data_IF_668469094470
#
_entry.id   IF_668469094470
#
_cell.length_a   1.000
_cell.length_b   1.000
_cell.length_c   1.000
_cell.angle_alpha   90.00
_cell.angle_beta   90.00
_cell.angle_gamma   90.00
#
_symmetry.space_group_name_H-M   'P 1'
#
loop_
_entity.id
_entity.type
_entity.pdbx_description
1 polymer ?
#
# COMPACT_ATOMS: atom_id res chain seq x y z
N UNK A 1 -17.93 7.31 -5.59
CA UNK A 1 -18.21 8.25 -6.52
C UNK A 1 -19.36 9.04 -6.24
N UNK A 2 -20.87 8.79 -6.15
CA UNK A 2 -21.57 9.94 -5.76
C UNK A 2 -21.21 10.68 -3.87
N UNK A 3 -20.85 10.08 -2.96
CA UNK A 3 -20.62 10.86 -1.94
C UNK A 3 -19.45 12.32 -2.42
N UNK A 4 -18.64 11.72 -3.17
CA UNK A 4 -17.44 12.88 -3.74
C UNK A 4 -18.46 13.96 -4.17
N UNK A 5 -19.28 13.67 -5.45
CA UNK A 5 -20.03 14.54 -6.30
C UNK A 5 -20.84 15.89 -5.16
N UNK A 6 -21.27 14.56 -4.01
CA UNK A 6 -22.11 15.38 -2.69
C UNK A 6 -21.19 16.43 -2.29
N UNK A 7 -20.14 15.87 -1.62
CA UNK A 7 -18.90 16.77 -1.08
C UNK A 7 -19.13 18.18 -1.35
N UNK A 8 -18.27 17.99 -3.14
CA UNK A 8 -18.07 19.17 -4.05
C UNK A 8 -19.33 19.80 -4.25
N UNK A 9 -20.46 19.54 -4.02
CA UNK A 9 -21.71 20.79 -3.91
C UNK A 9 -21.72 21.47 -2.54
N UNK A 10 -21.42 20.36 -1.44
CA UNK A 10 -21.32 21.22 -0.34
C UNK A 10 -20.31 22.42 0.27
N UNK A 11 -18.85 22.01 -0.66
CA UNK A 11 -17.87 22.97 -0.76
C UNK A 11 -18.10 24.39 -1.55
N UNK A 12 -18.69 23.93 -2.65
CA UNK A 12 -19.02 25.31 -3.50
C UNK A 12 -20.27 25.81 -2.29
N UNK A 13 -20.98 25.48 -1.72
CA UNK A 13 -22.29 25.79 -1.03
C UNK A 13 -21.19 26.98 0.11
N UNK A 14 -20.62 25.95 0.78
CA UNK A 14 -19.59 26.64 2.11
C UNK A 14 -18.73 27.63 1.83
N UNK A 15 -18.65 27.89 0.04
CA UNK A 15 -17.44 29.20 -0.44
C UNK A 15 -18.52 30.25 -0.39
N UNK A 16 -19.57 30.40 -1.44
CA UNK A 16 -20.25 30.65 -1.27
C UNK A 16 -20.80 31.70 -0.19
N UNK A 17 -21.33 30.86 1.28
CA UNK A 17 -21.58 31.34 2.34
C UNK A 17 -20.03 31.96 2.97
N UNK A 18 -19.11 31.42 2.78
CA UNK A 18 -17.65 32.68 2.95
C UNK A 18 -17.45 33.92 2.68
N UNK A 19 -17.59 33.60 1.12
CA UNK A 19 -17.62 35.27 -0.40
C UNK A 19 -18.84 36.41 1.18
N UNK A 20 -20.41 36.13 0.93
CA UNK A 20 -21.15 36.41 1.35
C UNK A 20 -20.67 37.15 2.69
N UNK A 21 -20.47 36.16 3.69
CA UNK A 21 -19.82 37.07 5.38
C UNK A 21 -18.92 37.66 5.48
N UNK A 22 -17.54 37.32 3.83
CA UNK A 22 -16.84 38.39 3.98
C UNK A 22 -17.26 39.83 3.58
N UNK A 23 -18.11 39.60 2.09
CA UNK A 23 -18.27 40.71 1.70
C UNK A 23 -19.33 41.74 2.50
N UNK A 24 -20.43 41.20 3.62
CA UNK A 24 -20.84 41.91 4.83
C UNK A 24 -19.95 42.50 5.24
N UNK A 25 -18.51 41.72 5.74
CA UNK A 25 -17.64 42.45 7.10
C UNK A 25 -17.10 43.80 6.14
N UNK A 26 -16.79 43.64 4.82
CA UNK A 26 -16.22 44.43 4.04
C UNK A 26 -17.03 46.10 4.15
N UNK A 27 -18.31 45.75 4.30
CA UNK A 27 -19.67 46.69 4.08
C UNK A 27 -19.41 47.14 5.83
N UNK A 28 -19.55 46.46 6.27
CA UNK A 28 -19.33 46.69 8.18
C UNK A 28 -17.99 47.77 8.00
N UNK A 29 -17.23 47.23 7.43
CA UNK A 29 -15.88 48.17 7.81
C UNK A 29 -15.65 49.74 6.79
N UNK A 30 -16.44 49.65 5.67
CA UNK A 30 -16.80 51.00 4.98
C UNK A 30 -18.07 51.73 5.63
N UNK A 31 -18.71 51.26 6.30
CA UNK A 31 -19.55 52.05 7.57
C UNK A 31 -18.95 52.72 8.49
N UNK A 32 -17.69 52.48 8.78
CA UNK A 32 -16.69 53.12 9.95
C UNK A 32 -16.10 53.91 9.28
N UNK A 33 -15.60 53.54 8.03
CA UNK A 33 -14.70 54.44 7.37
C UNK A 33 -15.81 56.05 6.78
N UNK A 34 -16.81 55.82 6.36
CA UNK A 34 -17.82 57.04 5.86
C UNK A 34 -17.72 58.05 6.68
N UNK A 35 -17.76 57.69 8.23
CA UNK A 35 -17.77 58.62 9.76
C UNK A 35 -16.59 59.40 9.36
N UNK A 36 -15.19 59.15 9.41
CA UNK A 36 -13.85 60.02 9.19
C UNK A 36 -14.65 60.84 7.68
N UNK A 37 -14.92 60.49 6.91
CA UNK A 37 -15.05 61.30 5.59
C UNK A 37 -16.20 62.13 5.63
N UNK A 38 -16.95 62.20 6.30
CA UNK A 38 -18.33 62.98 6.77
C UNK A 38 -17.78 64.02 7.88
N UNK A 39 -16.39 63.64 8.91
CA UNK A 39 -15.93 64.67 9.33
C UNK A 39 -15.13 65.26 8.83
N UNK A 40 -14.59 65.32 7.57
CA UNK A 40 -13.43 65.86 6.70
C UNK A 40 -14.26 66.63 5.95
N UNK A 41 -15.43 66.35 5.16
CA UNK A 41 -16.29 67.47 4.99
C UNK A 41 -16.78 68.57 5.59
N UNK A 42 -17.14 68.58 7.03
CA UNK A 42 -17.85 69.07 7.78
C UNK A 42 -16.51 70.43 8.36
N UNK A 43 -15.53 69.75 8.60
CA UNK A 43 -14.42 70.74 8.72
C UNK A 43 -13.76 71.71 7.54
N UNK A 44 -13.82 71.20 6.42
CA UNK A 44 -13.71 72.18 5.03
C UNK A 44 -14.68 72.77 5.19
N UNK A 45 -15.67 72.36 5.20
CA UNK A 45 -17.14 73.62 5.29
C UNK A 45 -17.15 74.87 6.05
N UNK A 46 -16.83 74.01 7.36
CA UNK A 46 -16.42 74.91 8.29
C UNK A 46 -14.93 76.17 8.06
N UNK A 47 -14.12 75.55 7.53
CA UNK A 47 -12.93 76.40 7.11
C UNK A 47 -13.43 77.43 6.03
N UNK A 48 -14.17 77.07 4.88
CA UNK A 48 -14.70 78.12 3.79
C UNK A 48 -15.39 79.14 4.61
N UNK A 49 -16.25 78.91 5.29
CA UNK A 49 -17.04 79.29 6.18
C UNK A 49 -16.18 80.56 7.19
N UNK A 50 -15.37 80.01 7.63
CA UNK A 50 -14.30 81.27 8.22
C UNK A 50 -13.80 82.27 7.41
N UNK A 51 -13.26 81.29 6.24
CA UNK A 51 -12.32 82.34 5.34
C UNK A 51 -13.55 83.36 4.86
N UNK A 52 -14.77 83.06 4.72
CA UNK A 52 -15.66 84.05 3.97
C UNK A 52 -15.66 85.26 4.85
N UNK A 53 -16.22 84.75 6.08
CA UNK A 53 -16.23 85.59 7.05
C UNK A 53 -15.38 86.60 7.20
N UNK A 54 -14.06 86.08 7.46
CA UNK A 54 -12.82 87.22 7.37
C UNK A 54 -12.64 87.65 6.33
N UNK A 55 -12.54 87.40 5.02
CA UNK A 55 -12.26 88.42 3.84
C UNK A 55 -13.69 89.34 4.17
N UNK A 56 -14.51 89.24 4.31
CA UNK A 56 -15.68 89.89 4.31
C UNK A 56 -15.72 90.41 5.03
N UNK A 57 -14.85 90.79 6.31
CA UNK A 57 -14.57 91.31 7.63
C UNK A 57 -13.50 92.66 7.13
N UNK A 58 -12.33 92.23 6.30
CA UNK A 58 -11.24 93.05 6.03
C UNK A 58 -12.01 93.99 4.71
N UNK A 59 -13.42 93.83 4.04
CA UNK A 59 -13.89 94.47 3.04
C UNK A 59 -14.59 95.47 3.49
N UNK A 60 -15.07 95.58 4.98
CA UNK A 60 -15.96 96.80 5.96
C UNK A 60 -17.55 95.98 5.95
N UNK A 61 -17.65 94.94 5.13
CA UNK A 61 -19.31 94.16 5.24
C UNK A 61 -19.40 92.81 5.91
N UNK A 62 -20.58 93.08 6.08
CA UNK A 62 -21.05 91.57 6.88
C UNK A 62 -21.26 90.20 5.76
N UNK A 63 -21.05 89.74 6.09
CA UNK A 63 -20.59 87.70 5.24
C UNK A 63 -22.21 87.44 5.76
N UNK A 64 -22.82 87.03 4.43
CA UNK A 64 -23.83 86.45 4.11
C UNK A 64 -23.15 84.78 4.77
N UNK A 65 -23.63 84.10 5.38
CA UNK A 65 -22.96 82.70 6.12
C UNK A 65 -23.97 81.15 5.39
N UNK A 66 -25.32 82.01 5.27
CA UNK A 66 -26.69 81.45 5.29
C UNK A 66 -26.78 79.91 4.37
N UNK A 67 -26.00 79.65 3.15
CA UNK A 67 -25.77 78.72 2.39
C UNK A 67 -24.63 77.86 3.16
N UNK A 68 -23.70 78.52 3.57
CA UNK A 68 -22.41 77.34 4.27
C UNK A 68 -23.53 76.69 5.98
N UNK A 69 -24.00 77.59 6.46
CA UNK A 69 -24.76 76.92 7.61
C UNK A 69 -25.60 76.41 7.58
N UNK A 70 -26.33 76.04 6.54
CA UNK A 70 -27.41 74.97 5.83
C UNK A 70 -26.46 73.71 5.12
N UNK A 71 -25.81 73.86 4.57
CA UNK A 71 -24.77 73.10 4.05
C UNK A 71 -24.36 71.90 5.40
N UNK A 72 -23.47 73.12 6.34
CA UNK A 72 -23.05 72.55 7.70
C UNK A 72 -24.17 71.39 8.16
N UNK A 73 -25.56 71.87 8.43
CA UNK A 73 -26.46 71.75 9.54
C UNK A 73 -27.25 70.63 8.62
N UNK A 74 -27.19 70.12 7.30
CA UNK A 74 -27.08 69.14 6.39
C UNK A 74 -26.22 67.92 6.64
N UNK A 75 -24.66 68.80 6.81
CA UNK A 75 -23.78 67.17 6.71
C UNK A 75 -23.47 66.88 8.15
N UNK A 76 -23.82 67.81 9.40
CA UNK A 76 -23.65 67.32 10.74
C UNK A 76 -24.88 65.98 10.92
N UNK A 77 -26.28 66.53 10.33
CA UNK A 77 -26.96 65.29 9.95
C UNK A 77 -26.75 63.92 9.20
N UNK A 78 -25.98 64.17 8.28
CA UNK A 78 -25.24 63.00 7.79
C UNK A 78 -24.50 62.12 8.70
N UNK A 79 -23.46 63.10 8.90
CA UNK A 79 -22.13 62.31 10.10
C UNK A 79 -23.23 62.16 11.56
N UNK A 80 -24.57 62.60 12.05
CA UNK A 80 -25.07 61.61 12.81
C UNK A 80 -25.07 60.13 12.38
N UNK A 81 -25.70 60.44 10.93
CA UNK A 81 -26.93 58.70 10.77
C UNK A 81 -25.41 57.83 10.86
N UNK A 82 -24.34 58.64 9.88
CA UNK A 82 -22.90 57.56 9.88
C UNK A 82 -22.68 57.21 10.99
N UNK A 83 -22.16 57.48 12.02
CA UNK A 83 -21.83 57.58 13.80
C UNK A 83 -23.41 57.02 13.74
N UNK A 84 -24.06 56.47 13.81
CA UNK A 84 -25.17 55.88 14.40
C UNK A 84 -25.14 53.91 13.39
N UNK A 85 -24.95 54.28 12.05
CA UNK A 85 -24.72 53.11 11.57
C UNK A 85 -23.01 52.57 11.56
N UNK A 86 -22.04 53.33 11.97
CA UNK A 86 -20.90 52.78 12.36
C UNK A 86 -20.43 52.11 13.69
N UNK A 87 -21.29 52.21 14.29
CA UNK A 87 -21.44 51.90 15.83
C UNK A 87 -22.24 50.38 15.69
N UNK A 88 -23.43 50.52 14.97
CA UNK A 88 -23.52 49.36 14.61
C UNK A 88 -22.97 48.14 13.92
N UNK A 89 -22.51 48.34 12.79
CA UNK A 89 -21.55 48.00 12.23
C UNK A 89 -19.94 47.51 12.91
N UNK A 90 -19.83 48.16 13.88
CA UNK A 90 -18.56 48.26 14.89
C UNK A 90 -18.53 46.74 15.64
N UNK A 91 -20.24 46.58 16.36
CA UNK A 91 -20.97 45.71 17.10
C UNK A 91 -20.64 44.34 15.88
N UNK A 92 -21.01 44.49 14.74
CA UNK A 92 -21.31 43.10 13.71
C UNK A 92 -19.81 42.63 13.64
N UNK A 93 -18.68 43.89 13.59
CA UNK A 93 -17.80 43.12 12.93
C UNK A 93 -16.96 41.42 13.54
N UNK A 94 -17.23 41.66 14.93
CA UNK A 94 -16.30 40.58 15.77
C UNK A 94 -17.33 39.07 15.26
N UNK A 95 -18.52 39.22 15.35
CA UNK A 95 -19.18 38.11 15.15
C UNK A 95 -18.87 37.47 13.17
N UNK A 96 -19.03 38.82 13.10
CA UNK A 96 -18.58 38.38 11.14
C UNK A 96 -17.60 37.23 11.16
N UNK A 97 -16.35 37.92 11.89
CA UNK A 97 -15.25 37.31 11.83
C UNK A 97 -14.88 35.94 12.17
N UNK A 98 -15.94 36.09 13.43
CA UNK A 98 -16.18 34.37 14.19
C UNK A 98 -16.53 33.74 13.24
N UNK A 99 -18.24 34.25 12.14
CA UNK A 99 -18.23 33.49 11.43
C UNK A 99 -18.15 33.39 10.29
N UNK A 100 -16.88 34.00 9.70
CA UNK A 100 -16.00 33.60 8.96
C UNK A 100 -15.40 32.30 8.61
N UNK A 101 -14.07 32.77 10.11
CA UNK A 101 -13.53 31.19 10.36
C UNK A 101 -14.22 30.14 10.95
N UNK A 102 -15.17 30.15 11.20
CA UNK A 102 -16.03 29.16 11.55
C UNK A 102 -16.71 28.16 10.15
N UNK A 103 -16.91 29.21 9.39
CA UNK A 103 -16.95 29.08 8.08
C UNK A 103 -15.74 28.13 7.26
N UNK A 104 -14.54 28.76 7.29
CA UNK A 104 -13.27 28.28 6.54
C UNK A 104 -12.75 26.82 7.51
N UNK A 105 -13.03 26.40 8.77
CA UNK A 105 -12.98 25.32 9.41
C UNK A 105 -13.70 24.05 8.85
N UNK A 106 -15.35 24.69 9.05
CA UNK A 106 -15.97 23.58 8.20
C UNK A 106 -15.93 23.21 6.56
N UNK A 107 -14.82 24.83 5.96
CA UNK A 107 -14.89 23.93 4.53
C UNK A 107 -13.55 23.10 4.31
N UNK A 108 -12.40 23.44 5.10
CA UNK A 108 -11.14 22.67 5.44
C UNK A 108 -11.77 21.23 5.74
N UNK A 109 -13.04 21.09 6.73
CA UNK A 109 -13.49 19.24 6.93
C UNK A 109 -14.14 18.71 5.94
N UNK A 110 -14.82 19.61 5.10
CA UNK A 110 -15.17 19.34 3.71
C UNK A 110 -14.79 18.93 2.49
N UNK A 111 -13.44 19.41 2.47
CA UNK A 111 -12.39 18.88 1.98
C UNK A 111 -11.60 17.90 2.54
N UNK A 112 -11.18 17.57 3.74
CA UNK A 112 -10.54 16.51 4.30
C UNK A 112 -11.22 15.59 3.94
N UNK A 113 -13.19 15.40 3.94
CA UNK A 113 -13.89 14.13 3.95
C UNK A 113 -13.92 13.92 2.34
N UNK A 114 -13.92 15.04 1.39
CA UNK A 114 -13.61 14.78 0.26
C UNK A 114 -12.50 13.88 -0.77
N UNK A 115 -11.32 14.40 -0.24
CA UNK A 115 -10.11 14.04 -0.42
C UNK A 115 -10.26 12.24 -0.44
N UNK A 116 -10.60 12.03 1.40
CA UNK A 116 -10.53 10.40 1.88
C UNK A 116 -11.95 9.94 0.79
N UNK A 117 -13.17 10.44 0.70
CA UNK A 117 -14.05 9.73 -0.29
C UNK A 117 -13.90 9.57 -1.33
N UNK A 118 -12.28 10.50 -2.12
CA UNK A 118 -12.08 10.10 -3.05
C UNK A 118 -11.05 9.08 -3.01
N UNK A 119 -10.22 9.06 -2.59
CA UNK A 119 -8.78 7.81 -2.22
C UNK A 119 -9.64 6.21 -1.92
N UNK A 120 -10.81 6.76 -0.88
CA UNK A 120 -11.89 5.30 -0.84
C UNK A 120 -12.20 4.60 -2.02
N UNK A 121 -12.87 5.40 -3.12
CA UNK A 121 -13.67 5.62 -4.52
C UNK A 121 -12.48 5.06 -5.38
N UNK A 122 -11.80 5.36 -5.64
CA UNK A 122 -10.13 4.88 -6.35
C UNK A 122 -9.86 3.51 -5.46
N UNK A 123 -9.37 3.12 -5.00
CA UNK A 123 -9.34 2.08 -3.96
C UNK A 123 -10.21 1.21 -4.38
N UNK A 124 -11.29 1.40 -3.80
CA UNK A 124 -12.60 0.38 -4.63
C UNK A 124 -13.12 -0.14 -5.82
N UNK A 125 -12.36 0.84 -6.88
CA UNK A 125 -12.32 0.68 -8.49
C UNK A 125 -10.85 -0.18 -8.91
N UNK A 126 -10.03 0.53 -8.23
CA UNK A 126 -8.65 -0.47 -8.22
C UNK A 126 -9.22 -2.48 -7.85
N UNK A 127 -10.05 -2.49 -6.49
CA UNK A 127 -9.85 -3.87 -5.83
C UNK A 127 -10.94 -4.77 -7.23
N UNK A 128 -11.89 -4.00 -7.74
CA UNK A 128 -12.82 -4.43 -8.30
C UNK A 128 -11.63 -4.89 -10.00
N UNK A 129 -11.38 -4.35 -10.33
CA UNK A 129 -10.55 -4.56 -11.04
C UNK A 129 -9.41 -5.41 -11.14
N UNK A 130 -8.54 -5.67 -9.73
CA UNK A 130 -7.94 -6.57 -9.60
C UNK A 130 -8.44 -7.80 -9.56
N UNK A 131 -9.57 -7.95 -8.87
CA UNK A 131 -10.50 -9.10 -8.92
C UNK A 131 -10.84 -9.76 -10.24
N UNK A 132 -11.22 -8.92 -11.12
CA UNK A 132 -11.38 -9.24 -13.03
C UNK A 132 -9.57 -9.75 -13.40
N UNK A 133 -9.28 -9.03 -13.03
CA UNK A 133 -7.69 -9.33 -13.42
C UNK A 133 -7.14 -11.18 -12.96
N UNK A 134 -7.53 -11.21 -11.38
CA UNK A 134 -7.41 -12.62 -11.19
C UNK A 134 -8.22 -13.46 -11.43
N UNK A 135 -9.73 -13.40 -11.59
CA UNK A 135 -10.29 -13.95 -12.84
C UNK A 135 -9.89 -14.02 -13.90
N UNK A 136 -9.38 -13.75 -14.80
CA UNK A 136 -9.24 -13.50 -15.79
C UNK A 136 -7.52 -14.65 -15.87
N UNK A 137 -6.73 -14.28 -14.80
CA UNK A 137 -5.41 -15.06 -15.18
C UNK A 137 -6.10 -16.57 -14.19
N UNK A 138 -7.12 -17.01 -13.73
CA UNK A 138 -7.43 -18.57 -13.04
C UNK A 138 -7.96 -18.70 -14.42
N UNK A 139 -9.27 -17.56 -15.46
CA UNK A 139 -9.69 -18.52 -16.78
C UNK A 139 -8.24 -18.90 -17.94
N UNK A 140 -7.15 -17.96 -17.67
CA UNK A 140 -5.89 -18.92 -18.09
C UNK A 140 -5.63 -20.24 -18.13
N UNK A 141 -5.68 -20.18 -16.41
CA UNK A 141 -5.45 -22.14 -16.57
C UNK A 141 -5.83 -22.96 -17.36
N UNK A 142 -7.12 -23.04 -17.77
CA UNK A 142 -7.75 -23.90 -18.83
C UNK A 142 -6.91 -24.15 -19.87
N UNK A 143 -6.65 -22.59 -20.76
CA UNK A 143 -6.08 -22.60 -21.82
C UNK A 143 -4.49 -23.21 -21.92
N UNK A 144 -3.91 -22.78 -21.13
CA UNK A 144 -2.08 -23.50 -20.80
C UNK A 144 -2.69 -25.39 -20.63
N UNK A 145 -3.50 -25.48 -19.93
CA UNK A 145 -3.65 -26.57 -19.90
C UNK A 145 -3.92 -27.64 -20.64
N UNK A 146 -4.73 -27.11 -21.89
CA UNK A 146 -5.05 -27.55 -22.99
C UNK A 146 -4.19 -27.67 -24.16
N UNK A 147 -2.74 -26.21 -23.87
CA UNK A 147 -1.90 -26.06 -24.97
C UNK A 147 -0.70 -27.41 -24.64
N UNK A 148 -0.45 -27.64 -22.97
CA UNK A 148 0.64 -28.10 -22.28
C UNK A 148 -0.25 -29.78 -22.66
N UNK A 149 -1.31 -30.09 -22.42
CA UNK A 149 -1.73 -31.33 -23.25
C UNK A 149 -1.54 -31.96 -24.59
N UNK A 150 -2.05 -30.91 -25.31
CA UNK A 150 -1.94 -31.15 -26.79
C UNK A 150 -0.37 -31.52 -27.27
N UNK A 151 0.82 -30.65 -26.59
CA UNK A 151 1.86 -31.72 -26.71
C UNK A 151 2.79 -32.42 -25.72
N UNK A 152 1.83 -32.77 -25.33
CA UNK A 152 1.92 -34.53 -24.22
C UNK A 152 1.73 -35.21 -24.96
N UNK A 153 0.61 -35.39 -25.20
CA UNK A 153 -0.27 -35.88 -26.99
C UNK A 153 0.29 -35.94 -27.43
N UNK A 154 0.58 -35.12 -28.52
CA UNK A 154 1.93 -34.86 -29.74
C UNK A 154 2.78 -35.65 -29.47
N UNK A 155 3.47 -35.70 -27.89
CA UNK A 155 4.76 -36.57 -28.19
C UNK A 155 4.55 -38.26 -27.90
N UNK A 156 3.46 -38.36 -27.34
CA UNK A 156 2.98 -40.26 -27.03
C UNK A 156 2.69 -40.33 -28.36
N UNK A 157 1.48 -39.93 -28.93
CA UNK A 157 0.97 -40.50 -30.47
C UNK A 157 1.45 -40.36 -31.69
N UNK A 158 2.43 -39.58 -31.44
CA UNK A 158 3.67 -39.91 -32.64
C UNK A 158 4.71 -39.98 -32.63
N UNK A 159 5.27 -40.76 -31.03
CA UNK A 159 6.50 -41.55 -30.72
C UNK A 159 7.95 -40.28 -31.16
N UNK A 160 7.75 -39.43 -30.45
CA UNK A 160 8.57 -38.63 -30.68
C UNK A 160 9.48 -38.22 -29.53
N UNK A 161 10.74 -38.28 -30.07
CA UNK A 161 12.41 -38.42 -29.20
C UNK A 161 12.15 -37.18 -28.55
N UNK A 162 13.40 -37.35 -27.79
CA UNK A 162 13.68 -36.47 -26.73
C UNK A 162 14.58 -35.45 -27.73
N UNK A 163 14.22 -34.33 -27.56
CA UNK A 163 14.81 -33.34 -28.62
C UNK A 163 14.07 -32.59 -29.79
N UNK A 164 12.82 -33.42 -30.32
CA UNK A 164 11.52 -33.42 -31.17
C UNK A 164 11.12 -32.19 -30.48
N UNK A 165 11.05 -30.93 -31.20
CA UNK A 165 10.85 -29.78 -30.79
C UNK A 165 9.00 -29.60 -31.14
N UNK A 166 7.75 -29.07 -30.31
CA UNK A 166 6.59 -29.21 -30.69
C UNK A 166 6.54 -28.09 -31.51
N UNK A 167 5.39 -28.33 -32.76
CA UNK A 167 5.48 -27.24 -33.73
C UNK A 167 4.69 -25.96 -33.03
N UNK A 168 4.23 -25.69 -32.32
CA UNK A 168 3.55 -24.72 -31.48
C UNK A 168 4.43 -24.62 -29.96
N UNK A 169 3.50 -23.71 -29.38
CA UNK A 169 4.43 -22.86 -28.15
C UNK A 169 3.33 -24.39 -27.17
N UNK A 170 3.42 -25.26 -26.68
CA UNK A 170 2.91 -26.33 -25.25
C UNK A 170 3.58 -26.12 -24.08
N UNK A 171 4.02 -26.81 -23.78
CA UNK A 171 4.82 -26.79 -22.91
C UNK A 171 5.93 -25.35 -22.19
N UNK A 172 6.20 -24.99 -23.54
CA UNK A 172 6.89 -23.71 -22.91
C UNK A 172 6.15 -22.49 -23.09
N UNK A 173 5.13 -22.17 -23.37
CA UNK A 173 3.76 -21.54 -22.57
C UNK A 173 3.60 -21.22 -20.82
N UNK A 174 3.92 -22.36 -20.14
CA UNK A 174 4.11 -22.16 -19.12
C UNK A 174 5.64 -21.97 -18.19
N UNK A 175 6.60 -22.13 -18.88
CA UNK A 175 7.58 -21.55 -18.57
C UNK A 175 7.72 -20.13 -18.97
N UNK A 176 7.33 -19.77 -19.58
CA UNK A 176 7.27 -18.35 -19.79
C UNK A 176 6.26 -17.15 -19.23
N UNK A 177 5.49 -18.19 -18.03
CA UNK A 177 4.30 -17.62 -17.59
C UNK A 177 5.27 -17.59 -16.25
N UNK A 178 6.15 -18.60 -15.97
CA UNK A 178 6.43 -19.01 -14.79
C UNK A 178 7.77 -17.98 -15.06
N UNK A 179 8.31 -17.37 -15.94
CA UNK A 179 9.90 -16.72 -15.73
C UNK A 179 9.28 -14.88 -15.90
N UNK A 180 8.52 -14.87 -16.92
CA UNK A 180 7.46 -13.29 -16.93
C UNK A 180 6.70 -13.11 -17.11
N UNK A 181 5.97 -14.22 -17.14
CA UNK A 181 4.01 -13.55 -17.76
C UNK A 181 3.84 -13.35 -16.41
N UNK A 182 2.01 -13.15 -16.09
CA UNK A 182 1.06 -13.05 -15.35
C UNK A 182 1.36 -13.54 -13.66
N UNK A 183 1.08 -12.06 -12.88
CA UNK A 183 1.56 -12.50 -11.32
C UNK A 183 0.14 -11.80 -10.77
N UNK A 184 -0.04 -12.76 -9.86
CA UNK A 184 -1.33 -12.59 -8.84
C UNK A 184 -0.46 -12.25 -7.32
N UNK A 185 -1.93 -11.51 -6.33
CA UNK A 185 -1.41 -11.70 -4.63
C UNK A 185 -1.19 -12.87 -4.46
N UNK A 186 -0.87 -12.92 -3.38
CA UNK A 186 -0.57 -13.75 -2.43
C UNK A 186 -1.46 -14.84 -2.32
N UNK A 187 -2.93 -14.65 -2.11
CA UNK A 187 -3.81 -14.96 -1.70
C UNK A 187 -4.52 -16.14 -3.18
N UNK A 188 -3.93 -15.93 -4.48
CA UNK A 188 -4.24 -16.59 -5.52
C UNK A 188 -2.41 -17.57 -5.99
N UNK A 189 -1.61 -17.36 -4.99
CA UNK A 189 -0.21 -18.32 -5.31
C UNK A 189 -0.40 -19.16 -4.18
N UNK A 190 1.02 -19.95 -4.08
CA UNK A 190 1.31 -21.23 -2.80
C UNK A 190 1.34 -20.55 -2.10
N UNK A 191 1.47 -18.93 -1.37
CA UNK A 191 1.63 -18.53 -0.47
C UNK A 191 0.05 -17.98 0.48
N UNK A 192 -0.78 -18.95 -0.20
CA UNK A 192 -2.22 -18.97 0.51
C UNK A 192 -1.95 -20.36 1.34
N UNK A 193 -1.06 -21.14 1.17
CA UNK A 193 -0.67 -22.35 2.48
C UNK A 193 0.42 -21.17 3.25
N UNK A 194 -0.68 -21.89 5.04
CA UNK A 194 0.56 -21.19 5.52
C UNK A 194 2.12 -21.67 6.24
N UNK A 195 1.88 -23.08 5.39
CA UNK A 195 3.58 -23.77 5.25
C UNK A 195 4.33 -23.24 4.31
N UNK A 196 3.72 -22.74 3.54
CA UNK A 196 4.85 -22.41 1.93
C UNK A 196 4.80 -20.99 2.47
N UNK A 197 4.26 -19.76 3.43
CA UNK A 197 4.11 -18.45 3.92
C UNK A 197 5.18 -18.58 4.81
N UNK A 198 5.30 -19.73 5.79
CA UNK A 198 6.46 -19.76 7.00
C UNK A 198 7.77 -19.55 6.34
N UNK A 199 7.88 -20.01 5.27
CA UNK A 199 9.25 -19.96 4.35
C UNK A 199 10.03 -18.62 4.02
N UNK A 200 8.89 -17.23 4.08
CA UNK A 200 9.16 -16.25 3.41
C UNK A 200 9.32 -15.12 4.85
N UNK A 201 9.46 -13.94 4.44
CA UNK A 201 9.87 -12.65 5.12
C UNK A 201 8.23 -11.93 5.33
N UNK A 202 8.18 -11.60 6.54
CA UNK A 202 6.59 -11.11 6.82
C UNK A 202 5.96 -10.11 6.08
N UNK A 203 6.64 -9.58 4.67
CA UNK A 203 6.07 -8.57 4.00
C UNK A 203 5.94 -9.42 2.71
N UNK A 204 5.72 -10.24 2.54
CA UNK A 204 5.63 -11.04 1.47
C UNK A 204 4.31 -10.57 0.81
N UNK A 205 3.39 -10.13 1.84
CA UNK A 205 1.74 -9.66 1.50
C UNK A 205 1.99 -8.40 0.01
N UNK A 206 2.90 -7.67 0.29
CA UNK A 206 2.95 -6.58 -0.59
C UNK A 206 3.53 -6.91 -1.82
N UNK A 207 4.03 -8.40 -2.22
CA UNK A 207 4.78 -8.42 -3.45
C UNK A 207 3.33 -9.64 -4.32
N UNK A 208 3.55 -9.83 -5.72
CA UNK A 208 3.31 -10.03 -6.50
C UNK A 208 3.52 -11.90 -6.94
N UNK A 209 2.96 -12.89 -7.20
CA UNK A 209 3.99 -13.75 -7.17
C UNK A 209 3.42 -15.14 -8.80
N UNK A 210 3.83 -16.15 -9.00
CA UNK A 210 3.42 -16.84 -9.93
C UNK A 210 2.20 -17.80 -9.59
N UNK A 211 0.90 -17.72 -10.35
CA UNK A 211 -0.42 -18.26 -9.77
C UNK A 211 0.04 -19.43 -9.53
N UNK A 212 -1.11 -20.28 -8.25
CA UNK A 212 -0.63 -21.39 -8.11
C UNK A 212 -0.78 -22.79 -8.88
N UNK A 213 -1.57 -22.18 -10.44
CA UNK A 213 -1.55 -23.38 -11.01
C UNK A 213 -0.14 -23.03 -12.34
N UNK A 214 0.92 -22.45 -12.06
CA UNK A 214 1.54 -22.47 -12.56
C UNK A 214 3.39 -22.67 -12.03
N UNK A 215 3.06 -22.88 -10.32
CA UNK A 215 3.90 -23.06 -9.41
C UNK A 215 5.41 -24.07 -10.50
N UNK A 216 6.22 -23.95 -9.76
CA UNK A 216 7.46 -24.89 -10.63
C UNK A 216 7.40 -26.46 -10.27
N UNK A 217 6.79 -26.39 -9.04
CA UNK A 217 6.64 -27.99 -8.14
C UNK A 217 5.37 -27.99 -9.05
N UNK A 218 4.49 -27.71 -9.55
CA UNK A 218 3.42 -28.60 -10.52
C UNK A 218 4.06 -28.77 -12.00
N UNK A 219 4.33 -29.88 -11.81
CA UNK A 219 4.75 -30.37 -13.01
C UNK A 219 3.48 -31.48 -13.84
N UNK A 220 2.37 -31.93 -13.82
CA UNK A 220 1.22 -32.84 -14.08
C UNK A 220 0.33 -31.55 -15.10
N UNK A 221 0.59 -30.20 -15.33
CA UNK A 221 0.20 -29.43 -16.21
C UNK A 221 -0.47 -30.04 -17.20
N UNK A 222 -1.93 -29.83 -17.72
CA UNK A 222 -2.29 -30.73 -19.15
C UNK A 222 -2.01 -32.01 -19.29
N UNK A 223 -2.09 -32.74 -18.12
CA UNK A 223 -1.45 -34.32 -18.25
C UNK A 223 -3.46 -34.98 -18.50
N UNK A 224 -4.62 -34.48 -17.93
CA UNK A 224 -5.60 -34.73 -17.60
C UNK A 224 -6.12 -34.20 -19.71
N UNK A 225 -6.04 -33.33 -20.11
CA UNK A 225 -6.12 -32.88 -21.52
C UNK A 225 -5.23 -33.92 -22.19
N UNK A 226 -4.20 -34.05 -21.92
CA UNK A 226 -3.41 -35.12 -22.77
C UNK A 226 -4.09 -36.69 -22.89
N UNK A 227 -4.74 -37.32 -22.05
CA UNK A 227 -5.19 -38.32 -21.74
C UNK A 227 -6.48 -38.44 -22.37
N UNK A 228 -7.40 -37.25 -22.24
CA UNK A 228 -8.36 -37.28 -23.04
C UNK A 228 -8.15 -37.21 -24.86
N UNK A 229 -7.35 -35.95 -25.40
CA UNK A 229 -6.66 -35.90 -26.46
C UNK A 229 -6.43 -37.78 -26.99
N UNK A 230 -5.63 -38.22 -26.46
CA UNK A 230 -5.40 -39.40 -26.87
C UNK A 230 -6.22 -40.82 -26.60
N UNK A 231 -7.29 -41.13 -25.42
CA UNK A 231 -8.17 -41.42 -25.82
C UNK A 231 -9.50 -41.32 -26.71
N UNK A 232 -9.72 -40.10 -27.20
CA UNK A 232 -9.97 -39.73 -28.20
C UNK A 232 -9.49 -40.05 -29.67
N UNK A 233 -8.36 -39.81 -29.80
CA UNK A 233 -7.52 -40.70 -31.09
C UNK A 233 -7.53 -42.18 -31.02
N UNK A 234 -7.34 -42.92 -29.85
CA UNK A 234 -7.72 -44.56 -29.72
C UNK A 234 -8.65 -44.69 -29.98
N UNK A 235 -10.16 -44.44 -29.61
CA UNK A 235 -11.39 -44.39 -30.07
C UNK A 235 -11.58 -44.47 -31.87
N UNK A 236 -10.81 -42.99 -32.35
CA UNK A 236 -10.72 -43.00 -34.07
C UNK A 236 -10.04 -44.43 -34.43
N UNK A 237 -9.26 -45.16 -33.93
CA UNK A 237 -8.63 -46.29 -34.22
C UNK A 237 -6.80 -45.90 -34.52
N UNK A 238 -6.45 -44.90 -33.58
CA UNK A 238 -5.40 -44.50 -33.69
C UNK A 238 -4.46 -45.45 -32.73
N UNK A 239 -2.57 -46.23 -33.25
CA UNK A 239 -2.69 -47.06 -32.11
C UNK A 239 -1.44 -46.06 -31.47
N UNK A 240 -1.13 -46.17 -30.02
CA UNK A 240 -0.63 -45.34 -28.88
C UNK A 240 -0.32 -45.69 -27.78
N UNK A 241 0.73 -46.14 -27.01
CA UNK A 241 1.19 -46.17 -25.76
C UNK A 241 0.17 -45.48 -24.88
N UNK A 242 0.04 -46.47 -23.68
CA UNK A 242 -0.83 -45.85 -22.33
C UNK A 242 -0.15 -44.68 -21.86
N UNK A 243 -0.65 -43.46 -21.48
CA UNK A 243 -0.03 -42.23 -20.68
C UNK A 243 0.33 -42.79 -19.55
N UNK A 244 1.57 -43.21 -19.65
CA UNK A 244 1.41 -43.46 -18.26
C UNK A 244 2.41 -42.29 -17.05
N UNK A 245 1.22 -42.05 -16.25
CA UNK A 245 1.26 -40.92 -15.64
C UNK A 245 2.67 -41.29 -14.47
N UNK A 246 3.62 -40.26 -14.86
CA UNK A 246 4.80 -40.53 -13.90
C UNK A 246 3.44 -39.69 -12.78
N UNK A 247 4.46 -40.62 -11.30
CA UNK A 247 3.30 -40.76 -10.11
C UNK A 247 3.68 -38.88 -9.92
N UNK A 248 1.73 -38.68 -9.32
CA UNK A 248 1.31 -37.59 -9.54
C UNK A 248 1.92 -36.27 -8.28
N UNK A 249 2.41 -37.18 -7.78
CA UNK A 249 2.82 -36.46 -5.76
C UNK A 249 4.21 -36.24 -5.72
N UNK A 250 4.74 -35.10 -5.31
CA UNK A 250 6.14 -34.83 -4.93
C UNK A 250 5.98 -35.96 -3.45
N UNK A 251 6.24 -36.97 -3.32
CA UNK A 251 6.41 -37.49 -1.98
C UNK A 251 6.71 -36.71 -0.94
N UNK A 252 5.81 -36.17 -0.52
CA UNK A 252 6.41 -35.64 0.78
C UNK A 252 7.52 -35.94 1.63
N UNK A 253 8.98 -35.52 1.58
CA UNK A 253 10.23 -36.24 1.76
C UNK A 253 9.53 -36.60 3.06
N UNK A 254 10.02 -38.23 3.37
CA UNK A 254 9.15 -39.17 4.57
C UNK A 254 10.37 -38.60 5.83
N UNK A 255 9.86 -37.87 6.54
CA UNK A 255 10.34 -37.38 7.74
C UNK A 255 10.75 -38.10 8.84
N UNK A 256 11.83 -38.71 8.88
CA UNK A 256 12.02 -39.81 10.04
C UNK A 256 13.11 -39.36 11.21
N UNK A 257 12.56 -39.50 12.54
CA UNK A 257 13.32 -39.25 13.42
C UNK A 257 14.36 -40.10 13.62
N UNK A 258 15.54 -39.58 14.00
CA UNK A 258 16.83 -39.90 13.90
C UNK A 258 17.29 -39.31 15.34
N UNK A 259 18.42 -40.47 15.95
CA UNK A 259 19.32 -40.00 17.00
C UNK A 259 21.20 -39.63 16.68
N UNK A 260 21.46 -38.61 16.87
CA UNK A 260 23.09 -38.44 16.40
C UNK A 260 23.79 -39.58 17.17
N UNK A 261 24.38 -40.74 16.79
CA UNK A 261 24.89 -41.47 17.11
C UNK A 261 26.65 -40.77 17.22
N UNK A 262 26.77 -39.77 16.05
CA UNK A 262 28.74 -39.62 16.14
C UNK A 262 29.04 -37.95 15.31
N UNK A 263 29.17 -37.47 15.72
CA UNK A 263 29.31 -35.83 15.36
C UNK A 263 28.54 -34.93 15.34
N UNK A 264 28.21 -33.71 15.19
CA UNK A 264 27.26 -32.69 15.03
C UNK A 264 27.15 -32.50 13.75
N UNK A 265 25.56 -32.50 13.96
CA UNK A 265 25.04 -32.99 12.39
C UNK A 265 24.20 -31.23 12.62
N UNK A 266 24.37 -30.05 11.22
CA UNK A 266 23.64 -29.08 11.74
C UNK A 266 22.82 -29.14 10.40
N UNK A 267 21.58 -28.86 10.46
CA UNK A 267 20.23 -28.92 10.20
C UNK A 267 19.57 -27.28 9.89
N UNK A 268 19.42 -27.13 9.05
CA UNK A 268 18.71 -26.08 8.95
C UNK A 268 17.12 -25.52 9.71
N UNK A 269 16.86 -25.24 10.11
CA UNK A 269 16.14 -24.98 11.49
C UNK A 269 14.75 -23.94 10.81
N UNK A 270 15.29 -22.84 10.31
CA UNK A 270 14.42 -21.85 9.77
C UNK A 270 15.26 -20.98 8.41
N UNK A 271 14.31 -21.10 7.27
CA UNK A 271 14.80 -20.12 6.12
C UNK A 271 13.76 -19.40 5.78
N UNK A 272 14.35 -17.53 5.71
CA UNK A 272 13.44 -17.13 5.67
C UNK A 272 14.17 -16.55 4.14
N UNK A 273 12.93 -16.33 2.91
CA UNK A 273 13.41 -15.91 1.59
C UNK A 273 12.25 -14.39 1.88
N UNK A 274 13.22 -13.69 0.66
CA UNK A 274 12.54 -12.55 0.09
C UNK A 274 11.97 -12.68 -0.52
N UNK A 275 9.87 -12.14 -0.54
CA UNK A 275 9.57 -12.38 -1.61
C UNK A 275 9.54 -12.02 -3.07
N UNK A 276 10.08 -11.20 -3.15
CA UNK A 276 10.41 -10.71 -4.87
C UNK A 276 11.76 -11.41 -5.43
N UNK A 277 13.06 -11.46 -4.93
CA UNK A 277 14.37 -12.06 -5.67
C UNK A 277 14.17 -13.66 -5.14
N UNK A 278 13.48 -14.47 -3.93
CA UNK A 278 13.89 -15.83 -3.39
C UNK A 278 14.76 -15.88 -2.71
N UNK A 279 15.45 -14.79 -2.64
CA UNK A 279 16.92 -15.09 -1.38
C UNK A 279 16.72 -15.23 -0.52
N UNK A 280 17.50 -15.88 0.06
CA UNK A 280 16.94 -16.09 1.96
C UNK A 280 18.21 -15.33 2.44
N UNK A 281 17.07 -14.45 3.32
CA UNK A 281 17.19 -13.05 4.11
C UNK A 281 17.94 -13.73 5.70
N UNK A 282 17.52 -14.74 5.94
CA UNK A 282 17.60 -15.56 7.48
C UNK A 282 17.91 -16.68 7.34
N UNK A 283 18.62 -17.54 7.80
CA UNK A 283 19.11 -18.95 8.06
C UNK A 283 19.29 -18.95 9.65
N UNK A 284 18.14 -19.88 10.13
CA UNK A 284 19.11 -20.36 11.34
C UNK A 284 19.49 -21.95 11.44
N UNK A 285 20.60 -21.98 11.73
CA UNK A 285 21.18 -23.24 11.21
C UNK A 285 21.39 -24.01 12.97
N UNK A 286 20.59 -25.12 13.20
CA UNK A 286 20.64 -25.49 14.61
C UNK A 286 21.85 -26.68 14.14
N UNK A 287 22.35 -26.80 15.54
CA UNK A 287 23.50 -27.65 15.70
C UNK A 287 23.02 -29.06 16.91
N UNK A 288 23.03 -30.04 16.42
CA UNK A 288 22.56 -31.21 17.09
C UNK A 288 23.80 -32.13 17.21
N UNK A 289 24.31 -32.33 18.57
CA UNK A 289 24.82 -33.20 18.85
C UNK A 289 24.72 -34.92 19.33
N UNK A 290 25.83 -35.58 19.63
CA UNK A 290 25.46 -36.82 20.45
C UNK A 290 24.90 -37.14 21.61
N UNK A 291 23.39 -37.79 20.90
CA UNK A 291 22.75 -38.27 21.89
C UNK A 291 21.20 -37.10 21.63
N UNK A 292 21.22 -35.77 21.07
CA UNK A 292 19.91 -35.61 20.19
C UNK A 292 19.29 -35.97 19.30
N UNK A 293 17.78 -35.74 19.75
CA UNK A 293 17.06 -36.23 18.12
C UNK A 293 16.45 -35.05 17.35
N UNK A 294 16.46 -35.33 16.21
CA UNK A 294 16.34 -34.83 15.01
C UNK A 294 15.37 -35.22 14.43
N UNK A 295 14.50 -34.27 13.41
CA UNK A 295 13.58 -34.92 12.02
C UNK A 295 14.18 -34.68 10.72
N UNK A 296 15.04 -35.84 10.22
CA UNK A 296 15.54 -35.92 8.65
C UNK A 296 14.96 -36.26 7.69
N UNK A 297 14.75 -35.55 6.31
CA UNK A 297 14.28 -36.60 5.34
C UNK A 297 14.77 -38.09 5.24
N UNK A 298 13.91 -39.08 4.99
CA UNK A 298 14.28 -40.58 4.96
C UNK A 298 15.82 -40.92 3.91
N UNK A 299 15.87 -40.63 2.72
CA UNK A 299 17.20 -40.47 2.06
C UNK A 299 18.17 -39.62 2.71
N UNK A 300 18.01 -38.45 3.40
CA UNK A 300 19.28 -38.44 3.69
C UNK A 300 19.37 -38.85 5.17
N UNK A 301 18.63 -39.27 5.68
CA UNK A 301 18.42 -40.29 6.94
C UNK A 301 19.53 -41.56 7.14
N UNK A 302 18.90 -41.77 5.85
CA UNK A 302 19.19 -43.44 5.69
C UNK A 302 20.89 -43.35 5.14
N UNK A 303 21.25 -41.97 4.49
CA UNK A 303 22.81 -42.18 3.71
C UNK A 303 23.56 -41.61 5.55
N UNK A 304 23.06 -41.09 6.01
CA UNK A 304 23.60 -40.61 7.61
C UNK A 304 23.96 -41.92 8.36
N UNK A 305 22.55 -42.85 8.21
CA UNK A 305 22.81 -44.11 9.13
C UNK A 305 23.82 -45.14 8.86
N UNK A 306 23.94 -45.29 7.24
CA UNK A 306 25.06 -46.07 6.25
C UNK A 306 26.47 -45.56 7.01
N UNK A 307 26.73 -43.89 6.78
CA UNK A 307 27.90 -43.47 7.18
C UNK A 307 27.97 -43.32 8.59
N UNK A 308 27.39 -43.88 9.49
CA UNK A 308 27.42 -44.09 11.13
C UNK A 308 27.44 -42.89 11.61
N UNK A 309 26.69 -41.92 11.50
CA UNK A 309 26.59 -40.40 11.82
C UNK A 309 25.63 -40.50 12.75
N UNK A 310 24.13 -40.95 12.52
CA UNK A 310 22.65 -41.00 13.28
C UNK A 310 22.58 -42.67 13.32
N UNK A 311 21.59 -42.87 14.06
CA UNK A 311 20.25 -44.13 14.61
C UNK A 311 18.92 -43.44 14.09
N UNK A 312 18.14 -44.00 13.43
CA UNK A 312 16.86 -43.89 13.21
C UNK A 312 16.04 -45.01 13.93
N UNK A 313 15.42 -44.15 14.42
CA UNK A 313 14.60 -44.71 15.62
C UNK A 313 13.57 -45.66 15.29
N UNK A 314 13.68 -46.73 15.88
CA UNK A 314 13.32 -48.08 15.61
C UNK A 314 13.56 -49.11 14.75
N UNK A 315 15.18 -48.49 14.27
CA UNK A 315 15.74 -49.66 13.43
C UNK A 315 17.03 -49.24 14.36
N UNK A 316 17.37 -50.49 15.69
CA UNK A 316 18.29 -50.43 16.38
C UNK A 316 18.67 -49.73 17.55
N UNK A 317 20.31 -49.97 18.37
CA UNK A 317 20.23 -49.56 19.69
C UNK A 317 20.40 -47.59 19.86
N UNK A 318 19.62 -46.89 20.55
CA UNK A 318 19.80 -45.59 20.39
C UNK A 318 21.17 -45.70 21.76
N UNK A 319 21.88 -44.38 20.99
CA UNK A 319 23.07 -44.01 21.77
C UNK A 319 22.79 -43.30 23.48
N UNK A 320 23.00 -43.59 24.52
CA UNK A 320 22.67 -42.54 25.93
C UNK A 320 22.82 -41.45 25.95
N UNK A 321 22.04 -40.68 26.30
CA UNK A 321 22.19 -39.49 26.75
C UNK A 321 23.41 -39.03 27.94
N UNK A 322 23.91 -40.15 27.90
CA UNK A 322 25.16 -40.12 29.29
C UNK A 322 26.33 -39.89 28.83
N UNK A 323 26.73 -38.90 28.93
CA UNK A 323 28.44 -38.05 28.62
C UNK A 323 28.60 -36.38 29.47
N UNK A 324 27.87 -35.99 30.25
CA UNK A 324 28.03 -34.95 30.63
C UNK A 324 27.46 -35.47 32.18
N UNK A 325 29.13 -35.04 33.20
CA UNK A 325 29.28 -35.33 34.43
C UNK A 325 28.11 -33.88 34.97
N UNK A 326 27.40 -34.65 36.06
CA UNK A 326 26.23 -34.09 36.91
C UNK A 326 26.25 -33.03 37.67
N UNK A 327 27.76 -32.10 37.57
CA UNK A 327 28.47 -30.87 38.27
C UNK A 327 28.19 -29.59 36.61
N UNK A 328 27.77 -30.06 35.90
CA UNK A 328 27.66 -28.85 34.40
C UNK A 328 26.12 -28.16 34.34
N UNK A 329 25.25 -29.66 35.02
CA UNK A 329 23.72 -29.39 34.73
C UNK A 329 23.08 -28.28 35.17
N UNK A 330 24.15 -27.47 36.50
CA UNK A 330 23.59 -26.71 37.17
C UNK A 330 24.16 -25.18 36.75
N UNK A 331 24.99 -25.20 35.72
CA UNK A 331 25.44 -24.01 35.26
C UNK A 331 24.64 -23.49 33.68
N UNK A 332 23.96 -24.59 33.29
CA UNK A 332 23.28 -24.38 32.17
C UNK A 332 21.48 -24.31 31.87
N UNK A 333 21.23 -23.52 33.27
CA UNK A 333 19.85 -23.26 32.94
C UNK A 333 19.78 -21.88 32.32
N UNK A 334 18.82 -21.34 31.26
CA UNK A 334 18.64 -20.55 30.58
C UNK A 334 17.95 -19.73 32.03
N UNK A 335 18.21 -18.44 32.23
CA UNK A 335 17.24 -17.73 32.74
C UNK A 335 16.47 -17.10 31.65
N UNK A 336 15.05 -17.50 31.48
CA UNK A 336 14.19 -17.13 31.07
C UNK A 336 14.06 -15.64 31.81
N UNK A 337 14.86 -15.11 30.98
CA UNK A 337 14.38 -12.97 31.71
C UNK A 337 15.11 -12.26 30.14
N UNK A 338 14.19 -12.07 30.12
CA UNK A 338 14.94 -10.82 28.71
C UNK A 338 15.19 -10.71 27.65
N UNK A 339 14.73 -11.11 27.02
CA UNK A 339 14.32 -10.47 25.05
C UNK A 339 13.35 -10.04 25.10
N UNK A 340 13.02 -8.94 26.33
CA UNK A 340 12.57 -7.12 25.91
C UNK A 340 13.51 -6.17 25.27
N UNK A 341 13.28 -5.70 23.98
CA UNK A 341 14.31 -4.79 23.72
C UNK A 341 15.71 -5.48 22.81
N UNK A 342 15.98 -5.56 21.74
CA UNK A 342 16.97 -5.13 21.53
C UNK A 342 16.66 -4.32 20.37
N UNK A 343 17.41 -3.11 20.03
CA UNK A 343 16.95 -2.44 19.21
C UNK A 343 17.36 -2.64 17.64
N UNK A 344 16.23 -1.92 16.85
CA UNK A 344 16.93 -1.55 15.63
C UNK A 344 18.16 -0.99 15.12
N UNK A 345 19.39 -1.72 14.94
CA UNK A 345 20.56 -1.10 14.48
C UNK A 345 19.82 -0.33 13.34
N UNK A 346 19.64 0.80 13.24
CA UNK A 346 19.33 2.00 12.23
C UNK A 346 20.55 1.87 11.46
N UNK A 347 20.56 0.78 10.61
CA UNK A 347 22.11 1.96 9.72
C UNK A 347 21.38 2.45 8.74
N UNK A 348 21.95 3.51 9.04
CA UNK A 348 21.46 4.69 8.39
C UNK A 348 21.86 4.34 6.85
N UNK A 349 20.79 4.54 6.00
CA UNK A 349 20.74 4.67 4.94
C UNK A 349 21.42 6.16 4.26
N UNK A 350 22.81 6.37 4.62
CA UNK A 350 23.53 7.37 4.29
C UNK A 350 23.70 7.92 2.32
N UNK A 351 22.74 8.37 2.24
CA UNK A 351 22.88 9.24 1.20
C UNK A 351 23.90 9.23 -0.03
N UNK A 352 24.22 8.34 -0.76
CA UNK A 352 25.05 7.74 -1.18
C UNK A 352 24.89 7.10 -2.59
N UNK A 353 23.51 6.84 -2.50
CA UNK A 353 22.76 5.79 -3.32
C UNK A 353 21.84 7.26 -4.64
N UNK A 354 21.88 7.95 -4.58
CA UNK A 354 21.22 9.24 -5.02
C UNK A 354 21.93 9.60 -5.81
N UNK A 355 23.07 9.20 -6.03
CA UNK A 355 24.25 10.39 -6.76
C UNK A 355 25.11 9.79 -8.10
N UNK A 356 24.26 8.11 -8.13
CA UNK A 356 24.27 7.53 -9.62
C UNK A 356 23.45 7.45 -10.67
N UNK A 357 22.41 7.87 -10.27
CA UNK A 357 21.04 8.23 -11.55
C UNK A 357 20.53 9.54 -12.20
N UNK A 358 21.54 10.46 -12.20
CA UNK A 358 21.36 11.48 -12.53
C UNK A 358 22.42 12.37 -13.81
N UNK A 359 23.24 11.37 -14.28
CA UNK A 359 23.93 11.50 -15.41
C UNK A 359 24.46 10.25 -16.48
N UNK A 360 23.16 10.32 -16.72
CA UNK A 360 23.39 10.03 -18.61
C UNK A 360 21.89 10.47 -19.25
N UNK A 361 21.73 11.41 -19.97
CA UNK A 361 20.45 11.77 -20.78
C UNK A 361 20.77 13.15 -21.06
N UNK A 362 21.67 13.53 -21.61
CA UNK A 362 22.20 14.48 -22.56
C UNK A 362 23.86 13.67 -23.31
N UNK A 363 22.95 13.18 -24.94
CA UNK A 363 23.66 12.94 -26.09
C UNK A 363 22.67 12.46 -27.28
#
# INVERSE_FOLDING_TARGET
>A
MKKVAQLTKQIAAQQQIITGLTADRELAERAIAIVEERTAIIDSLREQRHTLQAETLASGKTADTSNFDTQISNAEAQHAAAVAAARAAAESIVPLDAAVELAKNALADLEGQRAAALEAAIMTEHEIHQGRYCEAVAALQACVEGMAGAERAWRLLLNKLPGDHFPGRGLDVIEDIRARGVRVPWEFSRLKDPAVAAGYTDDFRNYWFVPVWAAAERQDIGMKDADDIVNAARRAGFPGDDLVTAPTEPEVPKMVKVRVKRGIIRADSLIKRHPATGAVVSKITRSYEVGDDLELEEATARQLHILGHVVIRGEGELPSRTGIPRDAEKAMRPRLAGAEHNELHRVGFSSEMEALMQTDGNR
#
